data_IF_718718655459
#
_entry.id   IF_718718655459
#
_cell.length_a   1.000
_cell.length_b   1.000
_cell.length_c   1.000
_cell.angle_alpha   90.00
_cell.angle_beta   90.00
_cell.angle_gamma   90.00
#
_symmetry.space_group_name_H-M   'P 1'
#
loop_
_entity.id
_entity.type
_entity.pdbx_description
1 polymer ?
#
# COMPACT_ATOMS: atom_id res chain seq x y z
N UNK A 1 20.42 -13.04 7.75
CA UNK A 1 19.07 -13.46 8.29
C UNK A 1 18.79 -12.49 6.57
N UNK A 2 17.73 -14.00 5.73
CA UNK A 2 17.76 -13.79 4.73
C UNK A 2 16.72 -12.56 4.38
N UNK A 3 16.90 -11.14 3.62
CA UNK A 3 16.17 -9.90 3.07
C UNK A 3 15.51 -10.29 2.05
N UNK A 4 14.58 -11.27 2.43
CA UNK A 4 13.37 -11.33 1.05
C UNK A 4 12.56 -10.42 1.00
N UNK A 5 12.17 -9.78 1.65
CA UNK A 5 10.69 -8.59 1.96
C UNK A 5 10.92 -7.27 2.33
N UNK A 6 12.16 -7.36 2.56
CA UNK A 6 12.27 -5.75 3.25
C UNK A 6 11.74 -4.60 2.68
N UNK A 7 11.32 -4.38 1.03
CA UNK A 7 10.85 -3.28 0.17
C UNK A 7 9.25 -3.79 0.10
N UNK A 8 8.29 -4.69 0.05
CA UNK A 8 7.38 -5.68 0.52
C UNK A 8 6.59 -5.21 2.09
N UNK A 9 7.50 -5.22 2.81
CA UNK A 9 7.16 -5.22 4.40
C UNK A 9 6.69 -3.99 4.43
N UNK A 10 7.92 -3.10 3.69
CA UNK A 10 7.57 -1.35 3.98
C UNK A 10 6.48 -0.79 3.10
N UNK A 11 6.28 -1.55 1.82
CA UNK A 11 5.18 -1.19 1.20
C UNK A 11 3.85 -1.42 1.97
N UNK A 12 3.52 -2.47 2.11
CA UNK A 12 2.50 -2.97 2.88
C UNK A 12 2.06 -2.30 4.05
N UNK A 13 3.15 -1.69 5.30
CA UNK A 13 3.00 -0.63 6.74
C UNK A 13 2.61 0.78 5.99
N UNK A 14 2.94 1.15 4.43
CA UNK A 14 2.78 2.46 3.78
C UNK A 14 1.63 2.32 3.69
N UNK A 15 1.04 1.63 3.07
CA UNK A 15 -0.15 1.36 2.13
C UNK A 15 -1.06 1.45 3.40
N UNK A 16 -0.70 0.51 4.37
CA UNK A 16 -1.90 -0.06 5.16
C UNK A 16 -2.20 1.36 6.09
N UNK A 17 -0.90 2.50 6.94
CA UNK A 17 -1.00 2.92 7.78
C UNK A 17 -1.48 4.31 7.09
N UNK A 18 -1.37 4.82 6.17
CA UNK A 18 -1.51 5.73 5.64
C UNK A 18 -3.27 5.65 4.62
N UNK A 19 -3.53 4.39 4.19
CA UNK A 19 -4.83 4.21 3.88
C UNK A 19 -5.92 4.45 5.15
N UNK A 20 -5.13 3.96 6.32
CA UNK A 20 -5.82 3.52 7.70
C UNK A 20 -5.97 5.48 8.23
N UNK A 21 -5.18 6.28 8.31
CA UNK A 21 -5.62 7.88 8.55
C UNK A 21 -6.31 8.68 7.95
N UNK A 22 -7.61 9.59 7.95
CA UNK A 22 -8.03 9.94 7.91
C UNK A 22 -7.41 11.16 8.32
N UNK A 23 -6.93 12.02 8.01
CA UNK A 23 -7.03 13.47 8.31
C UNK A 23 -7.82 14.29 7.87
N UNK A 24 -8.09 14.66 8.85
CA UNK A 24 -9.90 15.75 8.81
C UNK A 24 -8.57 17.00 8.34
N UNK A 25 -8.04 17.38 7.02
CA UNK A 25 -7.65 18.71 6.51
C UNK A 25 -8.57 19.85 6.63
N UNK A 26 -8.00 20.21 7.82
CA UNK A 26 -8.53 21.95 8.13
C UNK A 26 -7.07 22.22 8.75
N UNK A 27 -6.16 22.53 7.99
CA UNK A 27 -4.79 23.08 7.86
C UNK A 27 -3.48 22.69 6.40
N UNK A 28 -3.10 23.62 6.65
CA UNK A 28 -2.18 23.49 5.16
C UNK A 28 -1.28 21.92 5.32
N UNK A 29 -1.45 21.54 4.40
CA UNK A 29 -0.97 19.74 3.46
C UNK A 29 0.29 19.72 3.99
N UNK A 30 0.85 20.12 4.83
CA UNK A 30 2.50 20.06 5.26
C UNK A 30 3.22 19.40 6.30
N UNK A 31 2.06 18.41 6.98
CA UNK A 31 2.62 17.32 7.56
C UNK A 31 2.20 16.20 8.14
N UNK A 32 2.93 15.12 7.69
CA UNK A 32 2.57 13.72 7.45
C UNK A 32 2.78 12.56 6.49
N UNK A 33 3.10 13.04 5.07
CA UNK A 33 3.27 11.88 3.96
C UNK A 33 4.81 12.27 3.66
N UNK A 34 5.39 11.52 3.98
CA UNK A 34 6.71 11.63 4.10
C UNK A 34 7.66 12.55 2.93
N UNK A 35 8.14 13.38 3.48
CA UNK A 35 8.83 15.05 3.35
C UNK A 35 9.30 14.62 1.36
N UNK A 36 8.49 14.94 0.71
CA UNK A 36 8.97 14.63 -0.96
C UNK A 36 10.07 14.85 -0.67
N UNK A 37 11.06 15.92 -0.30
CA UNK A 37 12.30 16.61 -0.48
C UNK A 37 13.18 15.23 -0.41
N UNK A 38 12.64 14.57 1.15
CA UNK A 38 13.37 13.62 1.73
C UNK A 38 13.37 12.72 0.76
N UNK A 39 12.30 12.26 -0.34
CA UNK A 39 11.94 11.06 -1.60
C UNK A 39 12.74 11.22 -2.45
N UNK A 40 12.26 13.05 -3.36
CA UNK A 40 13.44 13.50 -4.03
C UNK A 40 15.29 13.17 -3.78
N UNK A 41 15.69 13.25 -2.67
CA UNK A 41 16.90 13.49 -2.44
C UNK A 41 17.29 11.86 -1.97
N UNK A 42 16.47 10.83 -2.10
CA UNK A 42 16.67 9.36 -1.74
C UNK A 42 16.71 9.21 -3.30
N UNK A 43 15.55 9.53 -4.03
CA UNK A 43 16.19 9.03 -5.70
C UNK A 43 17.34 9.83 -6.08
N UNK A 44 17.65 10.88 -5.90
CA UNK A 44 19.30 11.11 -6.26
C UNK A 44 20.34 10.59 -5.65
N UNK A 45 20.16 10.16 -4.44
CA UNK A 45 21.56 9.41 -3.71
C UNK A 45 21.37 7.96 -4.51
N UNK A 46 20.31 7.48 -5.10
CA UNK A 46 19.85 5.85 -5.70
C UNK A 46 20.55 6.15 -6.99
N UNK A 47 19.98 6.82 -7.54
CA UNK A 47 20.80 7.48 -9.11
C UNK A 47 22.61 7.87 -9.00
N UNK A 48 22.67 8.48 -8.19
CA UNK A 48 24.00 8.32 -7.88
C UNK A 48 24.84 7.18 -7.38
N UNK A 49 24.54 6.39 -6.99
CA UNK A 49 24.98 5.17 -6.66
C UNK A 49 24.68 4.05 -7.88
N UNK A 50 23.42 3.98 -8.35
CA UNK A 50 23.30 3.42 -9.76
C UNK A 50 24.42 3.00 -10.54
N UNK A 51 24.97 4.78 -10.92
CA UNK A 51 26.11 5.17 -12.36
C UNK A 51 27.19 4.85 -11.28
N UNK A 52 27.59 4.99 -10.10
CA UNK A 52 29.32 4.51 -10.25
C UNK A 52 29.48 3.66 -8.95
N UNK A 53 28.23 2.30 -8.88
CA UNK A 53 28.42 0.83 -8.23
C UNK A 53 28.95 0.00 -9.14
N UNK A 54 30.08 -0.70 -9.41
CA UNK A 54 30.09 -2.42 -10.37
C UNK A 54 30.09 -3.35 -9.17
N UNK A 55 28.75 -4.35 -9.16
CA UNK A 55 28.65 -5.63 -8.79
C UNK A 55 27.89 -6.04 -7.78
N UNK A 56 27.04 -5.82 -6.95
CA UNK A 56 26.37 -6.04 -5.63
C UNK A 56 24.86 -4.90 -5.57
N UNK A 57 25.10 -3.66 -6.12
CA UNK A 57 24.28 -2.69 -5.69
C UNK A 57 22.98 -2.76 -6.51
N UNK A 58 22.78 -3.50 -7.30
CA UNK A 58 21.41 -3.28 -8.57
C UNK A 58 20.17 -3.76 -8.42
N UNK A 59 20.14 -5.08 -7.73
CA UNK A 59 19.03 -5.05 -7.09
C UNK A 59 18.54 -4.49 -5.73
N UNK A 60 19.39 -3.86 -4.80
CA UNK A 60 18.72 -3.10 -4.01
C UNK A 60 18.60 -1.76 -4.37
N UNK A 61 19.29 -1.35 -5.62
CA UNK A 61 18.64 0.09 -6.01
C UNK A 61 17.44 -0.09 -6.89
N UNK A 62 17.15 -1.31 -7.66
CA UNK A 62 15.51 -2.29 -8.35
C UNK A 62 14.90 -1.59 -7.45
N UNK A 63 15.39 -2.58 -6.16
CA UNK A 63 14.12 -2.72 -5.19
C UNK A 63 13.67 -0.66 -4.26
N UNK A 64 14.59 -0.06 -3.76
CA UNK A 64 14.40 1.09 -4.09
C UNK A 64 13.75 2.03 -4.67
N UNK A 65 14.14 2.04 -5.63
CA UNK A 65 13.38 2.50 -7.35
C UNK A 65 12.16 2.24 -6.96
N UNK A 66 11.36 1.08 -6.96
CA UNK A 66 10.67 0.36 -6.82
C UNK A 66 9.67 0.88 -6.02
N UNK A 67 10.26 1.10 -4.18
CA UNK A 67 9.23 1.19 -3.10
C UNK A 67 9.15 2.40 -3.33
N UNK A 68 9.89 3.73 -3.90
CA UNK A 68 9.55 4.63 -4.17
C UNK A 68 8.53 5.52 -4.91
N UNK A 69 9.02 4.70 -6.33
CA UNK A 69 7.48 4.47 -6.95
C UNK A 69 6.43 4.47 -6.65
N UNK A 70 6.28 3.14 -5.60
CA UNK A 70 5.04 3.04 -4.99
C UNK A 70 4.74 3.98 -4.32
N UNK A 71 5.56 4.76 -3.14
CA UNK A 71 5.10 5.91 -2.70
C UNK A 71 4.60 7.02 -2.67
N UNK A 72 5.21 7.39 -4.31
CA UNK A 72 4.64 7.88 -5.07
C UNK A 72 3.13 8.01 -5.63
N UNK A 73 2.79 6.53 -6.18
CA UNK A 73 1.45 5.72 -6.27
C UNK A 73 0.20 6.47 -5.55
N UNK A 74 1.25 5.90 -3.93
CA UNK A 74 -0.07 6.51 -2.91
C UNK A 74 -0.18 7.28 -2.66
N UNK A 75 0.62 8.33 -2.64
CA UNK A 75 0.45 9.34 -2.68
C UNK A 75 -0.88 10.33 -3.74
N UNK A 76 -0.64 10.02 -5.16
CA UNK A 76 -1.36 10.34 -5.78
C UNK A 76 -2.80 9.80 -5.35
N UNK A 77 -2.68 8.61 -5.23
CA UNK A 77 -3.68 7.57 -4.53
C UNK A 77 -5.02 7.90 -3.83
N UNK A 78 -4.07 9.10 -2.49
CA UNK A 78 -5.16 9.68 -1.40
C UNK A 78 -5.51 11.08 -2.02
N UNK A 79 -4.44 11.74 -3.11
CA UNK A 79 -5.00 13.23 -3.48
C UNK A 79 -6.26 12.85 -4.58
N UNK A 80 -6.93 11.79 -4.64
CA UNK A 80 -7.77 11.42 -5.77
C UNK A 80 -8.94 11.70 -4.91
N UNK A 81 -10.01 12.41 -5.41
CA UNK A 81 -11.08 13.25 -4.54
C UNK A 81 -12.00 12.33 -3.72
N UNK A 82 -11.90 10.70 -5.04
CA UNK A 82 -13.60 10.37 -4.13
C UNK A 82 -12.50 9.17 -3.33
N UNK A 83 -11.56 9.11 -3.37
CA UNK A 83 -10.66 8.36 -2.24
C UNK A 83 -10.39 9.38 -1.26
N UNK A 84 -10.08 10.58 -1.26
CA UNK A 84 -9.90 11.33 -0.07
C UNK A 84 -11.29 11.50 0.86
N UNK A 85 -12.10 11.64 -0.17
CA UNK A 85 -13.77 11.89 0.76
C UNK A 85 -14.03 10.71 1.43
N UNK A 86 -13.70 9.26 1.29
CA UNK A 86 -13.62 7.97 1.54
C UNK A 86 -12.75 8.09 2.95
N UNK A 87 -11.77 8.34 2.77
CA UNK A 87 -10.46 8.21 4.04
C UNK A 87 -11.00 9.03 4.97
N UNK A 88 -11.13 10.40 4.83
CA UNK A 88 -11.59 11.56 5.30
C UNK A 88 -12.74 11.39 6.29
N UNK A 89 -14.05 11.31 5.54
CA UNK A 89 -15.24 11.29 6.23
C UNK A 89 -15.99 9.67 6.11
N UNK A 90 -15.64 8.75 5.35
CA UNK A 90 -15.91 7.02 5.45
C UNK A 90 -16.13 6.39 6.78
N UNK A 91 -17.21 5.87 6.94
CA UNK A 91 -16.89 4.72 7.99
C UNK A 91 -15.99 3.78 7.71
N UNK A 92 -15.03 3.67 8.98
CA UNK A 92 -14.50 2.61 9.20
C UNK A 92 -14.69 1.50 9.61
N UNK A 93 -14.54 0.26 9.19
CA UNK A 93 -14.92 -1.09 9.64
C UNK A 93 -14.13 -2.16 9.49
N UNK A 94 -13.90 -2.91 10.81
CA UNK A 94 -12.62 -4.33 10.27
C UNK A 94 -13.42 -5.58 9.64
N UNK A 95 -12.52 -5.72 8.22
CA UNK A 95 -12.62 -6.98 7.36
C UNK A 95 -12.61 -8.50 8.20
N UNK A 96 -11.65 -8.22 8.83
CA UNK A 96 -11.04 -9.70 8.92
C UNK A 96 -10.17 -9.68 10.44
N UNK A 97 -11.33 -9.44 11.71
CA UNK A 97 -11.08 -9.29 12.58
C UNK A 97 -10.73 -10.61 13.30
N UNK A 98 -10.83 -11.63 12.78
CA UNK A 98 -10.80 -13.31 13.55
C UNK A 98 -9.31 -13.50 12.85
N UNK A 99 -8.27 -12.58 12.16
CA UNK A 99 -7.19 -13.44 11.74
C UNK A 99 -5.94 -12.30 12.18
N UNK A 100 -5.05 -12.81 12.99
CA UNK A 100 -3.63 -12.49 13.46
C UNK A 100 -2.81 -12.37 12.73
N UNK A 101 -2.65 -12.75 11.40
CA UNK A 101 -1.70 -12.19 10.58
C UNK A 101 -2.34 -11.44 9.35
N UNK A 102 -3.93 -11.46 9.20
CA UNK A 102 -4.48 -10.41 8.03
C UNK A 102 -4.97 -9.23 8.47
N UNK A 103 -4.57 -8.06 8.29
CA UNK A 103 -5.37 -6.75 8.36
C UNK A 103 -6.17 -6.33 7.52
N UNK A 104 -7.13 -6.00 7.42
CA UNK A 104 -7.70 -5.83 6.72
C UNK A 104 -9.31 -4.71 7.52
N UNK A 105 -9.57 -3.99 6.57
CA UNK A 105 -10.45 -2.77 6.72
C UNK A 105 -11.01 -2.31 5.74
N UNK A 106 -12.58 -1.88 5.62
CA UNK A 106 -13.53 -0.66 4.98
C UNK A 106 -13.53 -0.05 4.90
N UNK A 107 -13.43 1.22 4.26
CA UNK A 107 -14.32 2.73 4.50
C UNK A 107 -15.17 2.59 3.65
N UNK A 108 -16.39 3.13 3.97
CA UNK A 108 -17.71 3.28 3.09
C UNK A 108 -18.16 4.91 3.89
N UNK A 109 -18.50 5.29 2.17
CA UNK A 109 -19.15 6.56 2.28
C UNK A 109 -19.86 6.49 0.63
N UNK A 110 -21.29 7.07 1.10
CA UNK A 110 -22.32 7.44 0.09
C UNK A 110 -22.06 6.16 -0.96
N UNK A 111 -22.57 5.01 -0.01
CA UNK A 111 -22.71 3.78 -0.84
C UNK A 111 -21.38 3.37 -1.41
N UNK A 112 -20.25 3.71 -1.72
CA UNK A 112 -19.07 3.62 -2.35
C UNK A 112 -18.37 2.84 -0.96
N UNK A 113 -17.12 1.96 -1.19
CA UNK A 113 -16.66 0.93 -0.28
C UNK A 113 -14.91 1.33 -0.74
N UNK A 114 -14.31 1.06 0.29
CA UNK A 114 -13.10 1.06 -0.63
C UNK A 114 -12.32 0.15 1.05
N UNK A 115 -11.74 -1.43 0.37
CA UNK A 115 -11.31 -2.32 1.10
C UNK A 115 -9.97 -2.49 0.72
N UNK A 116 -9.03 -2.37 2.06
CA UNK A 116 -7.85 -2.50 2.10
C UNK A 116 -7.49 -3.48 3.04
N UNK A 117 -7.13 -4.85 2.39
CA UNK A 117 -6.34 -5.97 2.88
C UNK A 117 -4.77 -5.92 2.58
N UNK A 118 -4.01 -6.16 3.96
CA UNK A 118 -2.78 -6.60 4.30
C UNK A 118 -2.17 -7.78 5.13
N UNK A 119 -1.49 -8.44 4.63
CA UNK A 119 -0.63 -9.71 5.28
C UNK A 119 0.43 -9.13 5.81
N UNK A 120 0.55 -9.07 6.84
CA UNK A 120 1.54 -8.53 8.34
C UNK A 120 2.96 -9.80 8.29
N UNK A 121 2.45 -10.98 7.74
CA UNK A 121 3.64 -12.09 8.24
C UNK A 121 4.31 -12.11 7.00
N UNK A 122 5.11 -13.41 7.22
CA UNK A 122 6.16 -13.38 6.30
C UNK A 122 5.69 -14.89 5.82
N UNK A 123 4.16 -15.12 6.08
CA UNK A 123 3.45 -16.65 5.62
C UNK A 123 2.75 -16.46 4.41
N UNK A 124 2.60 -17.31 3.66
CA UNK A 124 0.97 -17.61 2.69
C UNK A 124 0.14 -17.48 3.32
N UNK A 125 -0.61 -16.92 2.88
CA UNK A 125 -1.94 -17.13 4.19
C UNK A 125 -3.21 -17.10 3.22
N UNK A 126 -4.31 -18.61 3.37
CA UNK A 126 -5.54 -18.41 2.43
C UNK A 126 -6.68 -17.54 2.91
N UNK A 127 -7.09 -16.72 1.91
CA UNK A 127 -8.02 -15.44 2.02
C UNK A 127 -9.27 -15.59 0.86
N UNK A 128 -10.44 -15.42 1.93
CA UNK A 128 -11.62 -15.07 0.91
C UNK A 128 -11.78 -14.18 1.02
N UNK A 129 -12.27 -13.32 -0.49
CA UNK A 129 -12.56 -12.39 -0.96
C UNK A 129 -14.19 -12.46 -0.47
N UNK A 130 -14.83 -11.51 -0.49
CA UNK A 130 -15.99 -11.22 -0.34
C UNK A 130 -16.69 -10.87 -1.70
N UNK A 131 -17.53 -11.81 -2.21
CA UNK A 131 -18.24 -11.53 -3.88
C UNK A 131 -18.00 -10.61 -4.38
N UNK A 132 -18.67 -9.31 -3.46
CA UNK A 132 -18.80 -7.85 -3.72
C UNK A 132 -17.78 -7.06 -4.36
N UNK A 133 -16.73 -7.39 -3.95
CA UNK A 133 -15.25 -6.73 -4.24
C UNK A 133 -14.40 -7.63 -5.51
N UNK A 134 -14.75 -8.64 -6.18
CA UNK A 134 -14.51 -9.73 -7.48
C UNK A 134 -14.75 -8.65 -8.46
N UNK A 135 -15.93 -7.74 -8.32
CA UNK A 135 -15.92 -6.58 -9.51
C UNK A 135 -14.95 -5.23 -9.14
N UNK A 136 -14.57 -4.96 -7.76
CA UNK A 136 -14.10 -4.16 -7.39
C UNK A 136 -12.68 -3.41 -8.43
N UNK A 137 -12.53 -2.15 -8.61
CA UNK A 137 -11.18 -1.67 -9.29
C UNK A 137 -9.98 -1.62 -8.31
N UNK A 138 -8.69 -2.58 -8.54
CA UNK A 138 -7.68 -2.41 -7.62
C UNK A 138 -7.06 -1.18 -7.69
N UNK A 139 -6.71 0.06 -6.90
CA UNK A 139 -6.31 0.84 -6.89
C UNK A 139 -5.25 0.85 -6.90
N UNK A 140 -4.38 0.05 -6.24
CA UNK A 140 -2.72 0.15 -6.00
C UNK A 140 -2.72 -1.32 -4.52
N UNK A 141 -1.59 -2.08 -5.47
CA UNK A 141 -0.90 -3.41 -4.87
C UNK A 141 0.51 -3.44 -4.69
N UNK A 142 0.98 -4.42 -3.83
CA UNK A 142 2.14 -4.36 -3.40
C UNK A 142 3.66 -4.86 -4.36
N UNK A 143 1.99 -5.72 -4.98
CA UNK A 143 2.35 -6.48 -6.45
C UNK A 143 1.55 -6.46 -7.01
N UNK A 144 2.21 -6.25 -8.32
CA UNK A 144 1.26 -5.23 -9.47
C UNK A 144 0.51 -6.78 -10.44
N UNK A 145 1.06 -7.76 -10.36
CA UNK A 145 0.17 -8.58 -10.99
C UNK A 145 -0.69 -9.26 -9.79
N UNK A 146 -1.06 -8.73 -8.97
CA UNK A 146 -2.23 -9.03 -8.10
C UNK A 146 -3.35 -9.42 -8.60
N UNK A 147 -4.09 -11.09 -8.97
CA UNK A 147 -5.41 -11.02 -9.86
C UNK A 147 -6.25 -11.25 -8.03
N UNK A 148 -7.25 -10.04 -8.24
CA UNK A 148 -8.70 -10.67 -7.79
C UNK A 148 -9.20 -12.06 -7.78
N UNK A 149 -9.28 -12.75 -6.73
CA UNK A 149 -10.26 -13.68 -7.00
C UNK A 149 -10.72 -14.25 -5.29
N UNK A 150 -11.51 -15.12 -5.48
CA UNK A 150 -12.74 -14.97 -4.10
C UNK A 150 -12.48 -16.34 -2.96
N UNK A 151 -11.14 -16.97 -3.57
CA UNK A 151 -10.06 -17.52 -2.67
C UNK A 151 -8.75 -17.29 -3.57
N UNK A 152 -7.83 -16.95 -2.81
CA UNK A 152 -6.48 -16.39 -3.10
C UNK A 152 -5.84 -16.59 -1.99
N UNK A 153 -4.17 -16.89 -2.18
CA UNK A 153 -2.79 -17.05 -1.32
C UNK A 153 -2.51 -15.38 -1.42
N UNK A 154 -2.79 -14.52 -0.09
CA UNK A 154 -2.14 -13.40 0.16
C UNK A 154 -0.33 -14.30 0.41
N UNK A 155 0.42 -13.63 -0.40
CA UNK A 155 1.91 -13.20 -0.60
C UNK A 155 2.46 -13.18 0.69
N UNK A 156 3.59 -13.09 1.34
CA UNK A 156 4.45 -12.29 2.17
C UNK A 156 4.18 -11.10 2.41
N UNK A 157 3.96 -10.18 3.08
CA UNK A 157 3.89 -8.81 2.49
C UNK A 157 2.55 -8.08 2.09
N UNK A 158 1.83 -9.16 1.44
CA UNK A 158 1.29 -8.80 0.11
C UNK A 158 -0.64 -7.81 0.92
N UNK A 159 -0.39 -6.57 0.25
CA UNK A 159 -1.67 -5.72 0.69
C UNK A 159 -1.49 -4.96 -1.04
N UNK A 160 -2.68 -4.66 -0.95
CA UNK A 160 -4.01 -4.14 -1.97
C UNK A 160 -5.49 -3.20 -1.61
N UNK A 161 -5.34 -2.65 -2.15
CA UNK A 161 -6.94 -1.49 -2.07
C UNK A 161 -7.27 -1.65 -3.16
N UNK A 162 -8.82 -1.92 -2.61
CA UNK A 162 -10.22 -2.04 -3.64
C UNK A 162 -11.23 -0.91 -4.09
N UNK A 163 -11.51 0.01 -4.80
CA UNK A 163 -12.87 0.41 -4.79
C UNK A 163 -13.94 -0.23 -5.27
N UNK A 164 -14.99 -0.26 -4.89
CA UNK A 164 -16.41 -1.03 -5.04
C UNK A 164 -17.65 -0.07 -5.15
#
# INVERSE_FOLDING_TARGET
>A
MSGGYLFESAKCMALTLQLMQGSAATGPVEESLLDYRLVNEYRAEATFWQENTHGSGIEDSIGRNSLLDFYEKLAVLRNDALINDLLTHGDFKLAAQEDAHVFAFERSLKGRRFLIVSNWSKEFLDFSLSKDCLGGDVQVSVYPETVMAKQMKLRPYEAFAVLI
#
